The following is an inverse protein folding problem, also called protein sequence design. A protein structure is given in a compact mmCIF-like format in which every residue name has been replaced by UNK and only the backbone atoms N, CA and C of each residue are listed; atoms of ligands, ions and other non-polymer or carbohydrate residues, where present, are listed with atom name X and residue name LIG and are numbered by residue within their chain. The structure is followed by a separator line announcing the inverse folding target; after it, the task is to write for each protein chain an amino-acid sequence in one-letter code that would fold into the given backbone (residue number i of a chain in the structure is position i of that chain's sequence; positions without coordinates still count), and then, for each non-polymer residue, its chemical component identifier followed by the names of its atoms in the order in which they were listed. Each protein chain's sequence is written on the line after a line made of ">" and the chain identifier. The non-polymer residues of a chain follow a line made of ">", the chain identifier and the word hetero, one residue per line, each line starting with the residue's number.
data_IF_091118793853
#
_entry.id   IF_091118793853
#
_cell.length_a   1.000
_cell.length_b   1.000
_cell.length_c   1.000
_cell.angle_alpha   90.00
_cell.angle_beta   90.00
_cell.angle_gamma   90.00
#
_symmetry.space_group_name_H-M   'P 1'
#
loop_
_entity.id
_entity.type
_entity.pdbx_description
1 polymer ?
#
# COMPACT_ATOMS: atom_id res chain seq x y z
N UNK A 1 -5.65 22.94 -2.83
CA UNK A 1 -4.59 23.18 -3.63
C UNK A 1 -3.25 23.55 -3.26
N UNK A 2 -3.39 24.49 -2.20
CA UNK A 2 -1.61 24.68 -2.07
C UNK A 2 -0.67 23.80 -1.69
N UNK A 3 -1.25 22.36 -0.60
CA UNK A 3 -0.63 22.02 -0.38
C UNK A 3 0.11 21.01 -1.32
N UNK A 4 -1.21 20.78 -2.10
CA UNK A 4 -0.13 19.78 -3.52
C UNK A 4 0.34 20.31 -4.54
N UNK A 5 -0.14 21.91 -4.78
CA UNK A 5 0.95 22.87 -5.28
C UNK A 5 2.54 22.42 -4.66
N UNK A 6 2.42 22.73 -3.73
CA UNK A 6 3.91 22.87 -2.68
C UNK A 6 4.42 21.47 -2.87
N UNK A 7 3.65 20.11 -2.89
CA UNK A 7 4.45 19.00 -2.89
C UNK A 7 4.85 18.98 -4.32
N UNK A 8 4.43 19.77 -5.10
CA UNK A 8 5.24 19.72 -7.05
C UNK A 8 5.95 20.30 -7.25
N UNK A 9 6.25 21.58 -6.40
CA UNK A 9 7.51 22.43 -6.40
C UNK A 9 8.54 21.70 -5.66
N UNK A 10 8.45 21.20 -4.52
CA UNK A 10 9.31 20.51 -3.86
C UNK A 10 9.92 19.24 -4.79
N UNK A 11 9.37 18.37 -5.26
CA UNK A 11 9.20 17.58 -6.21
C UNK A 11 10.01 17.72 -7.24
N UNK A 12 10.20 19.26 -8.43
CA UNK A 12 10.70 19.44 -8.81
C UNK A 12 12.03 20.30 -9.00
N UNK A 13 11.94 20.81 -7.64
CA UNK A 13 13.22 21.10 -7.31
C UNK A 13 14.47 19.88 -6.91
N UNK A 14 13.61 18.78 -6.10
CA UNK A 14 14.26 18.00 -5.87
C UNK A 14 14.71 16.60 -7.18
N UNK A 15 13.84 16.65 -8.25
CA UNK A 15 14.33 16.39 -9.62
C UNK A 15 15.34 16.87 -10.61
N UNK A 16 15.46 18.50 -10.04
CA UNK A 16 16.52 19.08 -10.82
C UNK A 16 17.73 19.06 -9.88
N UNK A 17 18.17 18.96 -8.76
CA UNK A 17 18.79 18.62 -7.86
C UNK A 17 19.51 17.32 -7.47
N UNK A 18 18.61 16.10 -8.20
CA UNK A 18 19.26 14.95 -8.51
C UNK A 18 19.78 14.52 -6.78
N UNK A 19 18.68 15.24 -5.60
CA UNK A 19 18.66 14.30 -4.62
C UNK A 19 18.51 12.81 -5.11
N UNK A 20 19.39 12.06 -3.82
CA UNK A 20 19.16 10.77 -3.75
C UNK A 20 17.72 10.26 -2.84
N UNK A 21 17.07 9.30 -3.66
CA UNK A 21 15.50 9.17 -3.06
C UNK A 21 14.50 10.03 -3.74
N UNK A 22 14.89 10.75 -4.51
CA UNK A 22 13.88 11.47 -5.62
C UNK A 22 13.19 10.63 -6.59
N UNK A 23 11.70 9.92 -6.40
CA UNK A 23 11.49 9.50 -7.51
C UNK A 23 10.26 10.21 -8.50
N UNK A 24 10.33 9.78 -9.83
CA UNK A 24 9.98 10.77 -10.46
C UNK A 24 8.41 10.23 -10.49
N UNK A 25 7.97 9.01 -10.19
CA UNK A 25 7.06 8.44 -10.23
C UNK A 25 5.96 9.66 -8.88
N UNK A 26 6.64 10.20 -7.87
CA UNK A 26 5.82 10.66 -6.99
C UNK A 26 5.64 11.95 -7.34
N UNK A 27 6.47 12.52 -7.95
CA UNK A 27 6.19 14.08 -8.90
C UNK A 27 4.84 13.63 -9.87
N UNK A 28 4.67 12.58 -10.55
CA UNK A 28 3.84 12.67 -11.60
C UNK A 28 2.24 12.39 -10.74
N UNK A 29 2.30 11.74 -9.78
CA UNK A 29 1.55 11.18 -8.76
C UNK A 29 0.99 12.91 -7.95
N UNK A 30 2.10 13.76 -7.59
CA UNK A 30 1.57 15.39 -7.10
C UNK A 30 0.94 16.17 -8.06
N UNK A 31 1.48 15.81 -9.40
CA UNK A 31 1.13 16.61 -10.56
C UNK A 31 -0.82 16.34 -10.89
N UNK A 32 -0.52 15.44 -11.19
CA UNK A 32 -1.64 14.43 -11.48
C UNK A 32 -3.14 15.15 -10.66
N UNK A 33 -2.82 15.08 -9.11
CA UNK A 33 -3.56 15.03 -8.38
C UNK A 33 -3.39 16.85 -8.31
N UNK A 34 -2.72 17.25 -8.44
CA UNK A 34 -3.32 19.26 -8.55
C UNK A 34 -3.79 19.21 -10.00
N UNK A 35 -3.71 18.80 -11.15
CA UNK A 35 -4.51 18.96 -12.44
C UNK A 35 -6.09 18.66 -12.02
N UNK A 36 -6.26 17.36 -11.72
CA UNK A 36 -7.31 17.10 -11.26
C UNK A 36 -8.12 17.77 -10.71
N UNK A 37 -7.82 18.21 -9.26
CA UNK A 37 -8.47 19.07 -8.21
C UNK A 37 -8.62 20.39 -8.86
N UNK A 38 -7.53 21.23 -9.52
CA UNK A 38 -8.05 22.56 -10.21
C UNK A 38 -9.11 22.31 -11.18
N UNK A 39 -8.78 21.60 -12.05
CA UNK A 39 -9.88 20.82 -13.35
C UNK A 39 -11.47 20.66 -12.84
N UNK A 40 -11.50 20.07 -11.67
CA UNK A 40 -13.23 19.79 -10.98
C UNK A 40 -13.48 21.14 -10.24
N UNK A 41 -11.94 21.80 -9.41
CA UNK A 41 -12.94 23.28 -9.03
C UNK A 41 -13.32 24.24 -10.13
N UNK A 42 -12.52 23.48 -11.13
CA UNK A 42 -13.27 24.90 -12.51
C UNK A 42 -14.41 24.48 -12.67
N UNK A 43 -15.23 23.29 -12.36
CA UNK A 43 -16.35 22.91 -13.25
C UNK A 43 -17.53 23.80 -12.61
N UNK A 44 -18.64 23.38 -13.76
CA UNK A 44 -20.26 24.55 -13.03
C UNK A 44 -20.11 23.92 -11.63
N UNK A 45 -20.45 23.08 -10.93
CA UNK A 45 -20.36 22.56 -10.03
C UNK A 45 -18.99 22.29 -8.98
N UNK A 46 -18.37 22.90 -8.96
CA UNK A 46 -17.40 22.25 -7.50
C UNK A 46 -17.88 21.49 -6.41
N UNK A 47 -17.37 20.38 -6.08
CA UNK A 47 -17.40 19.66 -4.52
C UNK A 47 -17.10 20.17 -3.66
N UNK A 48 -17.84 20.67 -2.33
CA UNK A 48 -17.14 21.54 -1.37
C UNK A 48 -16.27 20.77 -0.56
N UNK A 49 -16.18 19.67 -0.89
CA UNK A 49 -15.04 18.60 -0.43
C UNK A 49 -13.76 19.28 -1.00
N UNK A 50 -13.62 19.44 -2.11
CA UNK A 50 -12.46 19.76 -2.80
C UNK A 50 -11.71 21.10 -2.33
N UNK A 51 -12.61 21.79 -1.47
CA UNK A 51 -12.23 23.31 -1.42
C UNK A 51 -11.19 23.06 -0.18
N UNK A 52 -10.77 21.85 0.51
CA UNK A 52 -10.34 22.14 1.66
C UNK A 52 -11.14 22.22 2.80
N UNK A 53 -10.68 21.35 3.96
CA UNK A 53 -11.46 21.68 5.38
C UNK A 53 -10.63 22.40 6.05
N UNK A 54 -11.26 23.46 6.44
CA UNK A 54 -10.41 24.01 7.97
C UNK A 54 -9.87 22.99 9.14
N UNK A 55 -9.05 23.28 9.42
CA UNK A 55 -8.31 22.35 10.50
C UNK A 55 -9.15 21.32 11.43
N UNK A 56 -9.18 20.41 10.70
CA UNK A 56 -10.57 19.03 11.09
C UNK A 56 -10.09 18.65 12.43
N UNK A 57 -11.08 19.23 13.14
CA UNK A 57 -11.10 18.84 14.79
C UNK A 57 -11.45 17.59 14.73
N UNK A 58 -10.57 16.75 16.00
CA UNK A 58 -11.04 15.71 16.43
C UNK A 58 -12.51 15.56 16.76
N UNK A 59 -13.10 14.50 16.55
CA UNK A 59 -14.56 14.18 17.14
C UNK A 59 -14.20 13.46 18.13
N UNK A 60 -15.47 14.34 19.39
CA UNK A 60 -15.75 13.33 20.71
C UNK A 60 -16.24 11.82 20.17
N UNK A 61 -15.22 10.95 20.35
CA UNK A 61 -16.11 9.67 20.34
C UNK A 61 -16.50 9.01 21.70
N UNK A 62 -17.38 8.66 22.32
CA UNK A 62 -17.59 8.83 23.76
C UNK A 62 -17.26 7.57 24.45
N UNK A 63 -17.97 6.58 24.88
CA UNK A 63 -16.81 5.26 25.24
C UNK A 63 -16.61 4.60 23.78
N UNK A 64 -15.28 3.80 23.89
CA UNK A 64 -14.60 3.12 22.58
C UNK A 64 -13.96 2.01 23.49
N UNK A 65 -14.37 1.20 22.97
CA UNK A 65 -13.43 -0.24 22.96
C UNK A 65 -12.50 -0.40 21.96
N UNK A 66 -11.43 -0.46 22.19
CA UNK A 66 -10.76 -1.18 21.61
C UNK A 66 -9.56 -2.60 21.05
N UNK A 67 -8.99 -3.53 20.13
CA UNK A 67 -8.53 -4.54 20.85
C UNK A 67 -6.92 -4.35 20.06
N UNK A 68 -6.28 -4.59 20.13
CA UNK A 68 -4.66 -4.61 19.65
C UNK A 68 -4.43 -5.69 18.60
N UNK A 69 -4.23 -5.48 17.65
CA UNK A 69 -3.97 -6.37 16.67
C UNK A 69 -2.32 -6.53 16.49
N UNK A 70 -2.09 -5.32 16.13
CA UNK A 70 -0.08 -5.44 15.95
C UNK A 70 0.68 -4.22 16.40
N UNK A 71 1.90 -4.13 16.60
CA UNK A 71 2.75 -3.00 16.85
C UNK A 71 3.49 -2.87 15.51
N UNK A 72 4.21 -2.18 14.48
CA UNK A 72 5.11 -1.61 13.98
C UNK A 72 6.10 -0.57 14.13
N UNK A 73 7.32 -0.57 13.71
CA UNK A 73 8.38 0.41 13.72
C UNK A 73 8.35 1.20 12.42
N UNK A 74 7.87 2.41 12.91
CA UNK A 74 7.98 3.58 11.88
C UNK A 74 9.60 3.64 12.11
N UNK A 75 10.21 3.77 10.64
CA UNK A 75 11.60 4.61 10.25
C UNK A 75 11.14 5.27 9.06
N UNK A 76 11.40 7.08 8.96
CA UNK A 76 11.20 7.79 7.64
C UNK A 76 12.76 8.10 7.21
N UNK A 77 12.64 8.49 6.27
CA UNK A 77 13.96 8.96 5.85
C UNK A 77 14.44 10.58 6.04
N UNK A 78 13.67 10.95 6.69
CA UNK A 78 13.72 12.69 7.20
C UNK A 78 14.40 11.96 8.76
N UNK A 79 14.84 11.18 9.32
CA UNK A 79 15.80 10.70 10.75
C UNK A 79 14.33 10.53 11.74
N UNK A 80 13.16 10.71 11.50
CA UNK A 80 12.10 10.17 12.88
C UNK A 80 12.13 8.57 12.46
N UNK A 81 12.06 8.19 13.82
CA UNK A 81 12.12 6.60 14.52
C UNK A 81 10.99 6.73 15.69
N UNK A 82 10.10 5.73 15.49
CA UNK A 82 9.01 5.08 16.56
C UNK A 82 8.35 4.13 16.32
N UNK A 83 7.24 4.41 16.62
CA UNK A 83 6.03 2.97 16.78
C UNK A 83 4.71 3.31 16.21
N UNK A 84 3.95 2.82 15.61
CA UNK A 84 2.57 2.68 15.94
C UNK A 84 2.04 1.20 16.18
N UNK A 85 1.11 1.25 16.85
CA UNK A 85 0.50 0.34 17.37
C UNK A 85 -1.34 0.44 16.82
N UNK A 86 -1.66 -0.71 15.93
CA UNK A 86 -2.76 -0.81 15.33
C UNK A 86 -3.77 -1.61 16.41
N UNK A 87 -5.17 -0.88 16.61
CA UNK A 87 -6.33 -1.30 17.52
C UNK A 87 -7.11 -1.90 16.61
N UNK A 88 -8.15 -2.04 16.61
CA UNK A 88 -9.65 -2.20 16.00
C UNK A 88 -10.92 -2.36 17.30
N UNK A 89 -11.88 -1.84 16.44
CA UNK A 89 -12.89 -1.37 17.67
C UNK A 89 -13.99 -3.26 17.15
N UNK A 90 -15.33 -3.13 18.07
CA UNK A 90 -15.85 -4.17 17.91
C UNK A 90 -16.68 -3.88 17.05
N UNK A 91 -16.69 -3.08 16.07
CA UNK A 91 -17.39 -2.81 14.79
C UNK A 91 -16.05 -3.36 13.74
N UNK A 92 -14.80 -3.60 13.47
CA UNK A 92 -13.98 -3.84 12.64
C UNK A 92 -13.14 -2.83 12.47
N UNK A 93 -13.44 -1.56 12.87
CA UNK A 93 -12.70 -0.36 12.22
C UNK A 93 -11.49 0.01 13.29
N UNK A 94 -10.45 0.33 12.07
CA UNK A 94 -8.94 0.36 12.48
C UNK A 94 -8.79 1.61 13.39
N UNK A 95 -7.86 1.98 14.21
CA UNK A 95 -7.32 3.07 14.88
C UNK A 95 -5.78 3.06 15.00
N UNK A 96 -5.36 3.64 15.54
CA UNK A 96 -3.59 3.85 15.21
C UNK A 96 -3.37 4.70 16.82
N UNK A 97 -2.21 3.98 17.69
CA UNK A 97 -1.63 5.10 18.93
C UNK A 97 -0.19 4.88 18.12
N UNK A 98 0.39 5.78 18.12
CA UNK A 98 1.86 6.62 17.84
C UNK A 98 2.73 6.97 18.40
N UNK A 99 3.71 6.58 18.68
CA UNK A 99 4.94 7.48 19.66
C UNK A 99 5.84 7.57 18.55
N UNK A 100 6.13 8.56 17.35
CA UNK A 100 6.91 8.73 16.47
C UNK A 100 7.50 10.41 16.99
N UNK A 101 8.72 10.24 16.99
CA UNK A 101 9.53 11.45 17.11
C UNK A 101 10.86 11.47 16.35
N UNK A 102 11.92 12.43 16.25
CA UNK A 102 13.70 11.90 15.63
C UNK A 102 14.66 11.38 16.70
N UNK A 103 15.02 10.27 15.84
CA UNK A 103 15.96 9.16 16.43
C UNK A 103 16.34 8.08 15.41
N UNK A 104 15.69 8.07 14.12
CA UNK A 104 15.92 6.93 13.47
C UNK A 104 15.70 5.93 13.82
N UNK A 105 16.29 4.38 13.38
CA UNK A 105 15.95 3.01 13.05
C UNK A 105 16.13 3.15 15.08
N UNK A 106 16.98 3.22 15.62
CA UNK A 106 17.43 3.18 16.83
C UNK A 106 16.29 3.53 17.57
N UNK A 107 15.81 4.46 17.69
CA UNK A 107 14.61 4.60 18.19
C UNK A 107 13.25 3.42 17.76
N UNK A 108 12.99 3.84 16.64
CA UNK A 108 12.12 2.42 16.49
C UNK A 108 12.22 1.76 16.91
N UNK A 109 13.45 0.97 17.06
CA UNK A 109 13.16 -0.39 17.57
C UNK A 109 13.00 -0.18 19.25
N UNK A 110 13.36 0.48 20.07
CA UNK A 110 13.03 0.95 21.53
C UNK A 110 11.71 1.00 21.84
N UNK A 111 11.28 2.10 20.80
CA UNK A 111 9.80 2.72 20.84
C UNK A 111 8.81 1.40 21.08
N UNK A 112 9.09 0.12 20.90
CA UNK A 112 7.77 -0.88 20.51
C UNK A 112 7.75 -1.33 22.30
N UNK A 113 8.38 -0.71 23.27
CA UNK A 113 8.42 -0.65 24.66
C UNK A 113 7.95 0.77 25.45
N UNK A 114 7.55 1.39 24.69
CA UNK A 114 7.65 3.00 25.51
C UNK A 114 6.25 2.88 25.94
N UNK A 115 5.71 4.03 26.43
CA UNK A 115 4.49 4.32 27.21
C UNK A 115 3.85 4.76 26.53
N UNK A 116 2.62 4.04 26.12
CA UNK A 116 1.52 4.68 25.49
C UNK A 116 0.77 5.93 25.90
N UNK A 117 1.31 7.12 25.32
CA UNK A 117 0.28 8.57 25.82
C UNK A 117 -0.84 8.88 25.14
N UNK A 118 -1.88 8.10 25.92
CA UNK A 118 -3.35 7.90 25.84
C UNK A 118 -3.92 7.50 27.35
N UNK A 119 -4.51 8.66 28.20
CA UNK A 119 -5.13 9.11 29.28
C UNK A 119 -3.90 8.52 30.05
N UNK A 120 -4.41 8.27 31.52
CA UNK A 120 -3.09 8.02 32.49
C UNK A 120 -2.89 6.92 33.42
N UNK A 121 -3.37 5.81 32.21
CA UNK A 121 -2.77 4.54 32.26
C UNK A 121 -1.39 4.15 31.62
N UNK A 122 -1.15 3.65 32.76
CA UNK A 122 0.90 2.99 32.25
C UNK A 122 0.74 1.44 31.55
N UNK A 123 0.46 2.21 30.52
CA UNK A 123 0.59 0.59 29.37
C UNK A 123 1.43 0.92 28.60
N UNK A 124 2.09 -0.07 27.68
CA UNK A 124 3.12 0.17 27.03
C UNK A 124 2.93 -0.18 25.99
N UNK A 125 3.48 -0.13 24.51
CA UNK A 125 2.88 -0.57 23.13
C UNK A 125 3.06 -1.61 22.90
N UNK A 126 4.08 -2.44 23.65
CA UNK A 126 3.82 -3.60 23.71
C UNK A 126 2.57 -4.57 23.67
N UNK A 127 1.98 -4.45 25.25
CA UNK A 127 0.95 -4.77 25.83
C UNK A 127 -0.04 -4.28 25.28
N UNK A 128 -0.23 -3.04 24.72
CA UNK A 128 -1.13 -2.54 23.98
C UNK A 128 -1.25 -3.46 22.68
N UNK A 129 -0.46 -3.87 21.82
CA UNK A 129 -0.70 -4.49 20.62
C UNK A 129 -1.46 -5.81 20.49
N UNK A 130 -1.37 -6.66 22.19
CA UNK A 130 -1.48 -7.86 22.49
C UNK A 130 -3.04 -7.99 23.30
N UNK A 131 -2.88 -6.94 24.29
CA UNK A 131 -4.44 -6.58 25.32
C UNK A 131 -5.33 -5.58 24.67
N UNK A 132 -5.70 -4.43 25.02
CA UNK A 132 -6.90 -3.27 23.93
C UNK A 132 -6.68 -1.85 25.13
N UNK A 133 -7.71 -1.45 24.84
CA UNK A 133 -7.92 -0.34 25.96
C UNK A 133 -9.62 -0.17 25.67
N UNK A 134 -10.46 0.60 26.50
CA UNK A 134 -11.62 0.64 27.49
C UNK A 134 -11.25 2.75 27.08
N UNK A 135 -11.66 3.27 26.46
CA UNK A 135 -11.22 4.72 25.90
C UNK A 135 -12.52 5.67 26.43
N UNK A 136 -12.79 6.10 27.67
CA UNK A 136 -13.82 7.25 27.92
C UNK A 136 -13.34 8.92 27.44
N UNK A 137 -14.08 9.49 26.00
CA UNK A 137 -13.86 10.24 26.02
C UNK A 137 -13.14 10.93 24.84
N UNK A 138 -12.73 9.32 23.47
CA UNK A 138 -11.97 9.44 22.83
C UNK A 138 -12.20 10.51 21.95
N UNK A 139 -10.33 10.81 21.40
CA UNK A 139 -10.38 11.62 20.39
C UNK A 139 -10.04 11.06 19.10
N UNK A 140 -10.57 11.16 18.23
CA UNK A 140 -9.99 10.51 16.76
C UNK A 140 -10.04 11.06 15.86
N UNK A 141 -8.84 11.21 15.23
CA UNK A 141 -8.37 12.51 14.00
C UNK A 141 -9.01 11.70 12.55
N UNK A 142 -9.31 12.34 11.84
CA UNK A 142 -10.07 11.41 10.33
C UNK A 142 -8.84 10.57 9.56
N UNK A 143 -7.85 10.15 10.16
CA UNK A 143 -7.26 9.06 9.49
C UNK A 143 -7.19 8.04 10.86
N UNK A 144 -8.09 7.63 11.80
CA UNK A 144 -7.87 6.94 12.79
C UNK A 144 -7.08 7.13 14.39
N UNK A 145 -6.54 8.28 14.28
CA UNK A 145 -5.72 7.96 15.27
C UNK A 145 -6.24 8.55 16.55
N UNK A 146 -5.57 8.01 17.29
CA UNK A 146 -6.59 8.14 18.90
C UNK A 146 -5.26 9.17 19.33
N UNK A 147 -5.81 9.99 19.86
CA UNK A 147 -5.21 11.13 20.43
C UNK A 147 -5.38 11.09 22.19
N UNK A 148 -4.45 12.04 23.07
CA UNK A 148 -4.74 12.02 24.19
C UNK A 148 -5.05 13.22 25.29
N UNK A 149 -6.45 14.20 24.58
CA UNK A 149 -6.77 15.43 25.19
C UNK A 149 -7.20 15.05 26.80
N UNK A 150 -7.17 16.43 27.15
CA UNK A 150 -6.94 16.41 28.10
C UNK A 150 -8.55 15.75 29.37
N UNK A 151 -9.35 15.64 28.38
CA UNK A 151 -10.78 14.25 28.82
C UNK A 151 -10.54 13.07 29.16
N UNK A 152 -9.67 12.68 27.85
CA UNK A 152 -9.54 11.12 27.87
C UNK A 152 -8.72 10.21 28.89
N UNK A 153 -10.04 9.28 29.17
CA UNK A 153 -9.41 8.24 30.76
C UNK A 153 -9.39 6.55 29.71
N UNK A 154 -8.54 6.25 29.40
CA UNK A 154 -8.07 4.73 29.04
C UNK A 154 -7.86 4.13 30.30
N UNK A 155 -8.16 2.86 30.19
CA UNK A 155 -8.08 1.61 30.91
C UNK A 155 -7.81 0.16 29.83
N UNK A 156 -6.60 -0.16 30.58
CA UNK A 156 -5.82 -1.76 29.99
C UNK A 156 -7.16 -2.74 29.94
N UNK A 157 -7.65 -3.60 28.96
CA UNK A 157 -8.45 -4.60 28.84
C UNK A 157 -7.45 -5.48 28.59
N UNK A 158 -8.43 -6.72 28.75
CA UNK A 158 -7.27 -8.30 28.49
C UNK A 158 -7.64 -8.31 26.84
N UNK A 159 -6.33 -9.05 26.06
CA UNK A 159 -6.31 -9.26 25.13
C UNK A 159 -7.44 -10.57 24.41
N UNK A 160 -7.44 -10.33 22.88
CA UNK A 160 -8.32 -11.66 22.38
C UNK A 160 -7.48 -12.13 21.74
N UNK A 161 -7.61 -13.29 21.33
CA UNK A 161 -6.82 -14.17 20.45
C UNK A 161 -7.54 -14.27 18.89
N UNK A 162 -6.78 -13.76 17.95
CA UNK A 162 -6.87 -13.64 16.68
C UNK A 162 -8.38 -15.13 16.30
N UNK A 163 -8.20 -15.75 16.84
CA UNK A 163 -9.00 -17.15 16.12
C UNK A 163 -10.52 -16.80 16.35
N UNK A 164 -10.99 -16.31 17.80
CA UNK A 164 -12.42 -15.56 18.06
C UNK A 164 -12.78 -13.93 17.51
N UNK A 165 -14.11 -13.65 18.16
CA UNK A 165 -14.34 -12.58 18.02
C UNK A 165 -14.35 -11.58 16.64
N UNK A 166 -14.50 -10.13 17.28
CA UNK A 166 -14.00 -9.48 16.46
C UNK A 166 -12.84 -9.54 15.32
N UNK A 167 -11.82 -9.93 16.25
CA UNK A 167 -10.57 -10.13 15.75
C UNK A 167 -10.67 -11.55 14.46
N UNK A 168 -11.16 -12.36 14.76
CA UNK A 168 -11.66 -13.42 13.82
C UNK A 168 -11.79 -12.83 12.76
N UNK A 169 -12.88 -11.80 12.71
CA UNK A 169 -13.28 -11.30 11.44
C UNK A 169 -12.72 -10.93 10.45
N UNK A 170 -11.66 -10.40 10.77
CA UNK A 170 -10.19 -10.24 10.13
C UNK A 170 -9.84 -10.95 9.19
N UNK A 171 -9.99 -11.84 9.27
CA UNK A 171 -9.55 -13.24 8.90
C UNK A 171 -10.65 -14.14 7.84
N UNK A 172 -11.91 -13.51 7.84
CA UNK A 172 -12.87 -14.69 7.66
C UNK A 172 -13.22 -13.87 5.73
N UNK A 173 -12.36 -12.88 5.49
CA UNK A 173 -13.04 -12.33 4.11
C UNK A 173 -11.68 -12.85 3.11
N UNK A 174 -12.47 -13.45 1.91
CA UNK A 174 -11.01 -13.67 1.06
C UNK A 174 -10.36 -12.08 0.37
N UNK A 175 -9.30 -12.73 0.30
CA UNK A 175 -7.88 -11.30 -0.13
C UNK A 175 -8.45 -10.82 -1.68
N UNK A 176 -8.86 -11.40 -2.47
CA UNK A 176 -9.62 -11.02 -3.55
C UNK A 176 -10.89 -10.08 -3.48
N UNK A 177 -11.57 -10.50 -3.02
CA UNK A 177 -12.66 -9.45 -2.08
C UNK A 177 -12.28 -8.11 -1.36
N UNK A 178 -11.37 -8.50 -0.87
CA UNK A 178 -10.88 -7.07 0.07
C UNK A 178 -10.28 -6.50 -1.06
N UNK A 179 -9.52 -7.06 -1.89
CA UNK A 179 -8.46 -6.02 -2.52
C UNK A 179 -9.37 -5.10 -3.72
N UNK A 180 -10.58 -6.01 -4.43
CA UNK A 180 -11.24 -5.67 -5.21
C UNK A 180 -11.89 -4.25 -4.35
N UNK A 181 -12.77 -4.02 -3.40
CA UNK A 181 -13.08 -3.04 -2.43
C UNK A 181 -12.03 -1.82 -2.37
N UNK A 182 -10.82 -2.07 -2.10
CA UNK A 182 -9.78 -1.27 -1.82
C UNK A 182 -9.13 -0.38 -3.15
N UNK A 183 -9.25 -1.32 -3.72
CA UNK A 183 -8.88 -0.85 -5.06
C UNK A 183 -9.79 -0.70 -6.21
N UNK A 184 -11.06 -0.83 -5.72
CA UNK A 184 -12.20 0.17 -6.46
C UNK A 184 -12.25 1.25 -6.05
N UNK A 185 -12.11 2.41 -7.03
CA UNK A 185 -12.39 3.50 -6.99
C UNK A 185 -12.32 4.45 -7.59
N UNK A 186 -13.51 4.87 -8.71
CA UNK A 186 -13.39 6.17 -9.35
C UNK A 186 -12.49 7.36 -9.48
N UNK A 187 -12.14 7.83 -10.68
CA UNK A 187 -11.70 9.07 -10.17
C UNK A 187 -13.30 9.99 -9.72
N UNK A 188 -12.52 10.72 -8.57
CA UNK A 188 -13.53 11.40 -8.17
C UNK A 188 -13.72 11.19 -6.74
N UNK A 189 -13.07 10.30 -5.81
CA UNK A 189 -12.83 10.42 -4.56
C UNK A 189 -12.27 11.02 -4.03
N UNK A 190 -12.36 11.18 -2.56
CA UNK A 190 -11.38 11.74 -2.06
C UNK A 190 -9.77 11.44 -2.25
N UNK A 191 -9.19 12.08 -2.01
CA UNK A 191 -7.75 11.67 -2.63
C UNK A 191 -7.24 10.77 -1.93
N UNK A 192 -7.18 11.06 -0.24
CA UNK A 192 -6.73 10.91 1.20
C UNK A 192 -7.30 9.90 1.62
N UNK A 193 -8.93 9.69 1.79
CA UNK A 193 -9.35 8.99 2.00
C UNK A 193 -9.57 7.50 1.08
N UNK A 194 -9.08 7.36 -0.42
CA UNK A 194 -9.01 6.22 -1.06
C UNK A 194 -7.47 6.27 -0.56
N UNK A 195 -6.09 6.95 -0.26
CA UNK A 195 -4.80 6.49 0.32
C UNK A 195 -5.16 6.15 1.34
N UNK A 196 -5.98 6.39 2.45
CA UNK A 196 -6.06 5.57 3.65
C UNK A 196 -6.78 4.36 3.86
N UNK A 197 -7.93 4.04 2.48
CA UNK A 197 -8.51 2.77 2.47
C UNK A 197 -7.40 1.81 2.05
N UNK A 198 -6.56 2.17 1.27
CA UNK A 198 -5.31 0.97 0.44
C UNK A 198 -4.73 0.74 1.80
N UNK A 199 -4.04 1.86 2.46
CA UNK A 199 -3.02 1.39 3.56
C UNK A 199 -3.40 0.81 4.90
N UNK A 200 -4.87 0.70 5.03
CA UNK A 200 -5.12 -0.20 5.99
C UNK A 200 -4.95 -1.56 5.75
N UNK A 201 -4.61 -2.30 7.18
CA UNK A 201 -3.62 -3.71 6.76
C UNK A 201 -5.70 -4.19 6.60
N UNK A 202 -4.85 -5.75 5.99
CA UNK A 202 -5.97 -7.11 5.85
C UNK A 202 -5.37 -8.29 6.61
N UNK A 203 -6.48 -8.99 7.20
CA UNK A 203 -6.20 -10.31 7.68
C UNK A 203 -6.27 -11.21 6.84
N UNK A 204 -5.56 -12.28 6.10
CA UNK A 204 -5.65 -13.34 5.11
C UNK A 204 -4.68 -14.62 6.23
N UNK A 205 -5.69 -15.55 5.80
CA UNK A 205 -4.78 -17.34 5.99
C UNK A 205 -3.89 -17.35 5.07
N UNK A 206 -2.51 -17.86 4.87
CA UNK A 206 -1.64 -18.14 4.44
C UNK A 206 -0.86 -19.64 4.71
N UNK A 207 -0.57 -20.37 3.45
CA UNK A 207 -0.13 -21.66 3.10
C UNK A 207 1.83 -21.20 2.78
N UNK A 208 2.66 -20.81 3.34
CA UNK A 208 4.05 -20.65 2.42
C UNK A 208 4.33 -21.88 1.65
N UNK A 209 4.84 -21.77 0.22
CA UNK A 209 5.07 -22.39 -0.91
C UNK A 209 6.75 -22.43 -0.69
N UNK A 210 7.30 -21.18 -0.50
CA UNK A 210 9.01 -21.39 -0.79
C UNK A 210 9.29 -19.59 -1.44
N UNK A 211 10.19 -20.35 -1.89
CA UNK A 211 10.84 -18.79 -2.52
C UNK A 211 10.86 -18.50 -3.96
N UNK A 212 10.39 -17.56 -4.45
CA UNK A 212 11.21 -16.98 -5.95
C UNK A 212 11.59 -15.75 -5.95
N UNK A 213 12.40 -15.65 -6.70
CA UNK A 213 13.19 -14.52 -7.32
C UNK A 213 13.73 -13.74 -5.84
N UNK A 214 13.94 -14.34 -4.53
CA UNK A 214 14.51 -14.03 -3.41
C UNK A 214 13.12 -12.95 -2.55
N UNK A 215 11.76 -13.62 -2.82
CA UNK A 215 10.53 -13.02 -2.21
C UNK A 215 10.03 -14.09 -1.88
N UNK A 216 9.28 -14.33 -0.48
CA UNK A 216 8.86 -15.51 -0.24
C UNK A 216 7.64 -15.56 -1.19
N UNK A 217 7.31 -17.14 -1.42
CA UNK A 217 5.94 -17.16 -1.81
C UNK A 217 4.78 -17.75 -1.16
N UNK A 218 3.81 -17.42 -0.84
CA UNK A 218 2.39 -17.81 -0.41
C UNK A 218 1.20 -18.44 -1.11
N UNK A 219 0.09 -18.98 -0.80
CA UNK A 219 -1.05 -19.23 -0.99
C UNK A 219 -1.80 -18.66 -0.40
N UNK A 220 -3.26 -17.72 -0.66
CA UNK A 220 -4.32 -18.10 0.65
C UNK A 220 -4.78 -19.41 0.65
N UNK A 221 -5.25 -19.43 1.92
CA UNK A 221 -5.78 -20.56 2.42
C UNK A 221 -7.18 -20.43 2.37
N UNK A 222 -8.34 -20.99 1.68
CA UNK A 222 -9.88 -20.91 1.84
C UNK A 222 -10.28 -21.60 2.11
N UNK A 223 -11.42 -21.61 3.09
CA UNK A 223 -12.12 -22.36 3.85
C UNK A 223 -12.99 -23.25 2.55
N UNK A 224 -12.74 -24.46 2.79
CA UNK A 224 -13.34 -25.41 1.67
C UNK A 224 -12.96 -25.85 -0.07
N UNK A 225 -11.44 -25.25 0.36
CA UNK A 225 -11.14 -24.80 -1.13
C UNK A 225 -9.86 -25.65 -0.71
N UNK A 226 -9.10 -26.32 -1.90
CA UNK A 226 -7.86 -27.06 -1.83
C UNK A 226 -6.91 -25.13 -1.92
N UNK A 227 -5.52 -25.72 -1.44
CA UNK A 227 -4.49 -24.36 -1.20
C UNK A 227 -4.04 -24.47 -2.89
N UNK A 228 -3.90 -25.04 -3.22
CA UNK A 228 -3.63 -25.21 -5.24
C UNK A 228 -4.45 -24.18 -5.61
N UNK A 229 -5.87 -23.73 -5.32
CA UNK A 229 -6.65 -23.12 -5.84
C UNK A 229 -6.76 -21.29 -5.22
N UNK A 230 -5.74 -21.44 -4.10
CA UNK A 230 -5.71 -20.26 -3.80
C UNK A 230 -4.59 -19.42 -4.52
N UNK A 231 -5.14 -17.61 -4.31
CA UNK A 231 -3.89 -17.10 -4.82
C UNK A 231 -2.73 -16.67 -4.40
N UNK A 232 -1.98 -16.98 -5.85
CA UNK A 232 -0.13 -16.32 -5.16
C UNK A 232 0.12 -15.59 -5.06
N UNK A 233 0.69 -15.39 -3.51
CA UNK A 233 1.07 -14.03 -2.84
C UNK A 233 2.19 -13.83 -2.83
N UNK A 234 3.14 -12.38 -2.98
CA UNK A 234 4.23 -12.22 -2.76
C UNK A 234 4.64 -11.36 -1.63
N UNK A 235 5.24 -12.22 -0.53
CA UNK A 235 5.47 -11.84 0.34
C UNK A 235 6.86 -10.39 0.96
N UNK A 236 6.74 -9.49 1.19
CA UNK A 236 7.93 -8.47 1.07
C UNK A 236 8.22 -8.10 2.33
N UNK A 237 9.20 -7.44 2.85
CA UNK A 237 9.41 -6.88 4.03
C UNK A 237 9.00 -5.60 4.41
N UNK A 238 8.04 -5.62 5.37
CA UNK A 238 7.49 -4.52 5.94
C UNK A 238 8.22 -2.87 5.95
N UNK A 239 9.78 -4.35 6.77
CA UNK A 239 10.47 -2.66 6.65
C UNK A 239 11.69 -3.79 6.16
N UNK A 240 12.38 -2.91 5.47
CA UNK A 240 14.13 -3.63 5.04
C UNK A 240 15.17 -3.52 5.46
N UNK A 241 15.17 -2.49 6.55
CA UNK A 241 16.50 -1.77 7.42
C UNK A 241 16.74 -3.03 8.22
N UNK A 242 18.53 -3.36 8.18
CA UNK A 242 18.77 -4.81 8.73
C UNK A 242 18.64 -4.66 10.20
N UNK A 243 18.92 -3.53 10.86
CA UNK A 243 18.55 -3.58 12.18
C UNK A 243 17.07 -4.11 12.62
N UNK A 244 16.22 -3.96 11.65
CA UNK A 244 14.87 -4.48 11.77
C UNK A 244 13.99 -6.10 11.34
N UNK A 245 13.53 -6.72 12.26
CA UNK A 245 13.30 -8.13 12.64
C UNK A 245 12.71 -8.90 11.51
N UNK A 246 12.17 -7.97 10.44
CA UNK A 246 11.24 -8.51 9.43
C UNK A 246 11.59 -8.94 8.06
N UNK A 247 12.93 -8.89 8.05
CA UNK A 247 13.72 -9.24 6.89
C UNK A 247 14.39 -10.47 7.08
N UNK A 248 14.87 -11.02 8.63
CA UNK A 248 15.03 -12.14 9.15
C UNK A 248 14.22 -13.08 9.28
N UNK A 249 12.82 -12.27 10.15
CA UNK A 249 11.54 -13.37 10.14
C UNK A 249 11.26 -13.93 8.78
N UNK A 250 11.49 -13.05 7.40
CA UNK A 250 10.45 -13.47 6.53
C UNK A 250 10.98 -14.68 6.04
N UNK A 251 12.66 -14.56 6.07
CA UNK A 251 13.27 -16.10 5.61
C UNK A 251 13.30 -17.05 6.52
N UNK A 252 12.88 -16.64 7.76
CA UNK A 252 13.00 -17.86 8.48
C UNK A 252 11.27 -18.52 7.96
N UNK A 253 10.03 -17.67 7.89
CA UNK A 253 8.88 -18.55 7.22
C UNK A 253 9.50 -18.64 5.76
N UNK A 254 10.16 -18.33 4.56
CA UNK A 254 10.40 -18.80 3.44
C UNK A 254 11.90 -20.15 3.94
N UNK A 255 12.23 -20.62 4.99
CA UNK A 255 12.78 -21.74 4.82
C UNK A 255 11.91 -23.19 5.03
N UNK A 256 10.42 -22.42 5.24
CA UNK A 256 9.00 -23.49 5.86
C UNK A 256 8.54 -23.45 4.79
N UNK A 257 8.77 -24.33 3.61
CA UNK A 257 7.15 -24.31 2.78
C UNK A 257 6.26 -25.59 3.64
N UNK A 258 4.69 -25.34 3.43
CA UNK A 258 3.73 -26.24 3.87
C UNK A 258 3.70 -25.57 5.50
N UNK A 259 3.93 -24.50 6.08
CA UNK A 259 3.89 -23.76 6.97
C UNK A 259 2.73 -22.76 6.91
N UNK A 260 1.85 -23.34 7.72
CA UNK A 260 0.37 -22.32 7.59
C UNK A 260 0.27 -21.35 8.62
N UNK A 261 -0.30 -20.41 8.31
CA UNK A 261 0.13 -19.22 9.38
C UNK A 261 -1.45 -18.11 9.08
N UNK A 262 -1.49 -17.39 10.28
CA UNK A 262 -2.37 -16.01 9.80
C UNK A 262 -1.94 -14.70 9.59
N UNK A 263 -1.70 -14.14 9.05
CA UNK A 263 -1.26 -13.22 8.64
C UNK A 263 -1.76 -11.58 8.66
N UNK A 264 -1.44 -10.49 9.39
CA UNK A 264 -1.89 -9.04 8.81
C UNK A 264 -0.92 -8.57 8.36
N UNK A 265 -1.04 -7.96 7.22
CA UNK A 265 -0.29 -7.23 6.59
C UNK A 265 -1.09 -5.80 5.60
N UNK A 266 -0.04 -5.59 4.78
CA UNK A 266 -0.53 -4.25 3.80
C UNK A 266 0.15 -5.00 2.37
N UNK A 267 -1.33 -4.78 1.63
CA UNK A 267 -1.21 -4.57 0.63
C UNK A 267 -0.32 -3.53 0.01
N UNK A 268 0.59 -4.11 -1.25
CA UNK A 268 1.58 -2.75 -2.13
C UNK A 268 0.45 -2.76 -3.56
N UNK A 269 -0.37 -1.32 -3.77
CA UNK A 269 -0.97 -1.47 -4.44
C UNK A 269 -0.77 -1.27 -5.71
N UNK A 270 0.86 -0.51 -5.75
CA UNK A 270 1.54 -1.02 -7.36
C UNK A 270 1.87 -1.57 -7.95
N UNK A 271 2.14 -3.45 -6.77
CA UNK A 271 2.38 -4.55 -6.97
C UNK A 271 1.59 -5.79 -7.17
N UNK A 272 1.69 -6.53 -8.24
CA UNK A 272 1.33 -7.61 -8.43
C UNK A 272 1.08 -8.33 -6.96
N UNK A 273 0.05 -8.65 -6.80
CA UNK A 273 -0.31 -9.89 -5.46
C UNK A 273 0.42 -9.47 -4.31
N UNK A 274 0.78 -8.81 -3.97
CA UNK A 274 2.13 -8.18 -3.12
C UNK A 274 1.48 -8.23 -1.51
N UNK A 275 1.54 -9.06 -0.71
CA UNK A 275 1.33 -8.33 1.16
C UNK A 275 2.61 -8.14 1.64
N UNK A 276 3.00 -6.97 2.21
CA UNK A 276 3.96 -6.67 3.60
C UNK A 276 3.30 -6.99 4.94
N UNK A 277 3.85 -8.48 5.05
CA UNK A 277 2.95 -8.89 6.58
C UNK A 277 3.92 -7.79 7.95
N UNK A 278 3.12 -7.58 8.89
CA UNK A 278 3.05 -6.79 9.92
C UNK A 278 3.28 -7.80 11.31
N UNK A 279 2.32 -8.75 11.13
CA UNK A 279 2.54 -9.86 12.52
C UNK A 279 1.89 -11.31 11.52
N UNK A 280 2.14 -12.21 12.38
CA UNK A 280 2.20 -13.36 12.34
C UNK A 280 1.25 -14.01 13.22
N UNK A 281 0.07 -14.96 13.20
CA UNK A 281 -0.26 -16.04 14.37
C UNK A 281 -0.04 -17.43 13.69
N UNK A 282 -0.46 -18.68 14.38
CA UNK A 282 -0.84 -19.70 14.39
C UNK A 282 -2.06 -19.91 13.90
N UNK A 283 -2.34 -20.38 12.60
CA UNK A 283 -3.62 -20.63 12.04
C UNK A 283 -4.51 -21.83 12.77
N UNK A 284 -5.79 -21.76 13.48
CA UNK A 284 -6.05 -22.83 14.31
C UNK A 284 -6.37 -24.35 13.61
N UNK A 285 -6.72 -25.55 14.53
CA UNK A 285 -6.89 -26.80 13.88
C UNK A 285 -5.84 -27.42 12.93
N UNK A 286 -4.62 -26.79 13.08
CA UNK A 286 -3.40 -27.39 12.23
C UNK A 286 -2.25 -27.94 13.49
N UNK A 287 -1.59 -28.69 13.43
CA UNK A 287 -0.25 -28.98 13.99
C UNK A 287 0.73 -28.52 12.86
N UNK A 288 0.52 -28.17 11.48
CA UNK A 288 1.66 -27.28 10.51
C UNK A 288 1.76 -25.67 10.63
N UNK A 289 1.98 -25.44 11.41
CA UNK A 289 1.45 -23.72 12.31
C UNK A 289 2.66 -23.46 13.04
N UNK A 290 2.76 -22.24 13.48
CA UNK A 290 3.69 -21.53 14.35
C UNK A 290 3.47 -22.13 15.53
N UNK A 291 4.65 -22.33 16.36
CA UNK A 291 4.59 -22.75 18.10
C UNK A 291 5.17 -21.06 18.57
N UNK A 292 4.26 -20.73 19.26
CA UNK A 292 4.89 -19.34 19.97
C UNK A 292 5.10 -19.67 21.73
N UNK A 293 5.59 -18.60 21.74
CA UNK A 293 5.88 -18.71 23.24
C UNK A 293 4.55 -17.74 23.62
N UNK A 294 3.75 -18.32 24.94
CA UNK A 294 2.74 -17.61 25.81
C UNK A 294 3.14 -16.30 25.97
N UNK A 295 4.23 -15.97 26.05
CA UNK A 295 4.48 -14.13 26.79
C UNK A 295 4.37 -13.22 25.11
N UNK A 296 4.05 -14.35 23.60
CA UNK A 296 3.67 -13.00 22.60
C UNK A 296 2.02 -13.23 22.75
N UNK A 297 0.87 -14.07 23.52
CA UNK A 297 -0.35 -13.97 23.61
C UNK A 297 -0.92 -14.41 21.98
N UNK A 298 -0.60 -15.20 21.55
CA UNK A 298 -1.22 -15.90 20.14
C UNK A 298 -0.41 -15.38 18.79
N UNK A 299 0.52 -14.03 19.08
CA UNK A 299 1.00 -13.49 17.97
C UNK A 299 2.48 -12.86 17.70
N UNK A 300 2.93 -12.70 16.91
CA UNK A 300 4.64 -12.08 16.60
C UNK A 300 4.35 -11.22 15.92
N UNK A 301 4.36 -9.63 16.84
CA UNK A 301 4.84 -8.58 15.35
C UNK A 301 6.33 -8.77 15.02
N UNK A 302 6.40 -8.98 13.06
CA UNK A 302 7.50 -9.28 13.04
C UNK A 302 8.37 -8.17 12.63
N UNK A 303 7.86 -6.75 13.11
CA UNK A 303 9.06 -5.71 13.19
C UNK A 303 9.84 -5.66 14.49
N UNK A 304 9.38 -6.68 15.78
CA UNK A 304 9.80 -6.44 17.00
C UNK A 304 10.18 -8.14 17.76
N UNK A 305 9.23 -9.13 17.17
CA UNK A 305 9.59 -10.27 18.06
C UNK A 305 10.16 -10.80 16.46
N UNK A 306 11.13 -11.48 17.65
CA UNK A 306 12.23 -12.53 16.64
C UNK A 306 11.73 -13.70 16.35
N UNK A 307 11.58 -14.53 15.22
CA UNK A 307 11.48 -16.26 15.13
C UNK A 307 12.60 -16.53 15.28
N UNK A 308 12.26 -17.86 15.87
CA UNK A 308 13.36 -18.76 15.80
C UNK A 308 13.09 -20.07 15.30
N UNK A 309 14.19 -21.06 15.25
CA UNK A 309 13.69 -22.43 15.22
C UNK A 309 12.72 -23.17 16.06
N UNK A 310 12.68 -22.36 17.40
CA UNK A 310 12.03 -23.77 18.61
C UNK A 310 10.56 -22.64 18.13
N UNK A 311 10.32 -21.71 17.64
CA UNK A 311 8.89 -21.43 17.04
C UNK A 311 8.08 -21.94 15.97
N UNK A 312 8.81 -23.11 15.39
CA UNK A 312 8.47 -23.79 14.44
C UNK A 312 8.04 -25.43 14.55
N UNK A 313 7.18 -26.20 13.52
CA UNK A 313 7.53 -27.29 13.91
C UNK A 313 8.59 -27.79 12.96
N UNK A 314 9.35 -29.34 14.01
CA UNK A 314 9.93 -30.25 13.89
C UNK A 314 10.63 -29.95 11.96
N UNK A 315 12.01 -30.08 11.56
CA UNK A 315 12.17 -30.20 10.10
C UNK A 315 11.54 -31.38 9.72
N UNK A 316 10.72 -31.81 8.23
CA UNK A 316 9.95 -32.38 7.94
C UNK A 316 8.54 -33.24 8.43
N UNK A 317 8.03 -31.72 9.50
CA UNK A 317 6.38 -32.58 9.81
C UNK A 317 5.52 -32.12 8.92
N UNK A 318 6.13 -30.65 8.20
CA UNK A 318 5.20 -29.56 7.44
C UNK A 318 4.80 -30.90 6.54
N UNK A 319 3.96 -30.62 5.76
CA UNK A 319 3.20 -31.30 4.94
C UNK A 319 3.77 -30.43 3.62
N UNK A 320 3.88 -31.64 2.54
CA UNK A 320 4.58 -30.97 1.64
C UNK A 320 3.81 -29.92 0.73
N UNK A 321 4.33 -28.49 0.15
CA UNK A 321 3.63 -27.52 -0.44
C UNK A 321 3.83 -28.06 -1.51
N UNK A 322 2.71 -27.72 -2.70
CA UNK A 322 3.10 -27.69 -4.06
C UNK A 322 4.28 -26.86 -4.42
N UNK A 323 5.52 -27.35 -4.80
CA UNK A 323 6.44 -26.74 -5.86
C UNK A 323 6.01 -24.93 -6.76
N UNK A 324 7.03 -23.99 -6.04
CA UNK A 324 6.76 -23.23 -7.41
C UNK A 324 7.88 -23.29 -8.54
N UNK A 325 6.76 -23.93 -9.32
CA UNK A 325 7.96 -24.52 -10.54
C UNK A 325 8.11 -23.02 -11.38
N UNK A 326 7.50 -21.89 -11.06
CA UNK A 326 7.79 -20.60 -11.65
C UNK A 326 7.30 -19.83 -10.58
N UNK A 327 7.85 -18.37 -10.87
CA UNK A 327 7.68 -17.57 -9.95
C UNK A 327 6.17 -16.79 -10.65
N UNK A 328 4.97 -16.87 -10.54
CA UNK A 328 3.86 -16.31 -10.43
C UNK A 328 4.58 -14.74 -11.52
N UNK A 329 3.98 -15.00 -12.80
CA UNK A 329 4.62 -13.13 -13.66
C UNK A 329 3.65 -12.46 -12.76
N UNK A 330 4.39 -11.47 -13.09
CA UNK A 330 4.28 -9.77 -12.87
C UNK A 330 3.59 -9.47 -14.06
N UNK A 331 2.23 -8.94 -13.97
CA UNK A 331 1.47 -8.32 -15.17
C UNK A 331 2.13 -6.90 -15.73
N UNK A 332 2.39 -6.21 -14.21
CA UNK A 332 3.15 -4.87 -15.07
C UNK A 332 4.60 -4.49 -15.08
N UNK A 333 5.26 -5.82 -14.83
CA UNK A 333 6.69 -5.93 -15.81
C UNK A 333 6.97 -6.53 -16.84
N UNK A 334 5.50 -7.34 -17.23
CA UNK A 334 5.38 -7.65 -18.46
C UNK A 334 4.48 -6.57 -19.69
N UNK A 335 3.44 -5.67 -18.61
CA UNK A 335 2.89 -5.53 -19.73
C UNK A 335 3.44 -3.97 -20.63
N UNK A 336 3.21 -4.05 -21.72
CA UNK A 336 3.96 -2.42 -22.56
C UNK A 336 3.65 -1.29 -21.19
N UNK A 337 3.12 -1.41 -20.37
CA UNK A 337 3.03 -0.03 -20.22
C UNK A 337 3.59 0.43 -19.88
N UNK A 338 4.57 0.39 -19.38
CA UNK A 338 6.15 1.17 -19.23
C UNK A 338 6.51 2.43 -19.90
N UNK A 339 6.03 2.26 -21.60
CA UNK A 339 6.07 3.27 -22.60
C UNK A 339 5.64 4.36 -22.44
N UNK A 340 4.40 4.23 -21.96
CA UNK A 340 3.34 5.63 -21.39
C UNK A 340 3.95 6.42 -20.22
N UNK A 341 4.14 5.19 -19.12
CA UNK A 341 5.01 5.76 -17.99
C UNK A 341 6.42 6.43 -18.58
N UNK A 342 6.90 6.07 -19.39
CA UNK A 342 8.27 6.66 -19.75
C UNK A 342 7.46 8.65 -20.18
N UNK A 343 6.38 8.47 -21.04
CA UNK A 343 6.64 9.57 -21.47
C UNK A 343 6.07 10.78 -20.71
N UNK A 344 4.64 10.26 -19.81
CA UNK A 344 4.53 10.88 -18.56
C UNK A 344 5.46 11.36 -17.76
N UNK A 345 6.16 10.67 -17.73
CA UNK A 345 7.56 10.90 -16.87
C UNK A 345 8.16 11.93 -17.19
N UNK A 346 8.76 11.60 -18.64
CA UNK A 346 9.57 12.63 -19.43
C UNK A 346 9.12 14.03 -19.35
N UNK A 347 7.79 14.11 -19.81
CA UNK A 347 6.79 15.31 -19.71
C UNK A 347 7.08 16.41 -18.69
N UNK A 348 7.03 15.35 -17.24
CA UNK A 348 7.31 16.30 -16.14
C UNK A 348 8.67 16.56 -16.26
N UNK A 349 9.89 15.91 -15.78
CA UNK A 349 10.93 16.16 -15.52
C UNK A 349 11.81 16.92 -16.57
N UNK A 350 11.42 17.03 -18.32
CA UNK A 350 11.93 17.60 -19.19
C UNK A 350 11.12 18.30 -20.06
N UNK A 351 9.82 18.28 -19.96
CA UNK A 351 8.88 19.15 -20.42
C UNK A 351 8.31 19.21 -21.41
N UNK A 352 7.27 20.12 -22.05
CA UNK A 352 6.45 19.75 -23.39
C UNK A 352 7.54 19.16 -24.35
N UNK A 353 8.82 19.99 -24.75
CA UNK A 353 10.00 19.56 -26.01
C UNK A 353 10.25 18.08 -25.69
N UNK A 354 10.56 17.59 -24.58
CA UNK A 354 11.50 16.61 -23.93
C UNK A 354 9.81 15.21 -24.24
N UNK A 355 8.71 15.51 -24.40
CA UNK A 355 7.84 15.03 -24.64
C UNK A 355 7.31 14.95 -25.98
N UNK A 356 7.48 15.84 -26.89
CA UNK A 356 7.01 16.06 -28.54
C UNK A 356 8.15 14.72 -29.31
N UNK A 357 9.27 14.51 -28.38
CA UNK A 357 10.73 13.72 -29.50
C UNK A 357 9.97 12.56 -30.04
N UNK A 358 9.07 11.68 -29.40
CA UNK A 358 8.34 10.27 -29.83
C UNK A 358 7.30 10.83 -31.42
N UNK A 359 6.68 11.98 -31.49
CA UNK A 359 6.07 12.20 -32.52
C UNK A 359 6.90 12.43 -33.88
N UNK A 360 7.90 13.10 -33.45
CA UNK A 360 9.09 13.70 -34.67
C UNK A 360 9.67 12.55 -35.15
N UNK A 361 9.77 11.66 -34.04
CA UNK A 361 10.24 9.97 -34.95
C UNK A 361 9.08 9.40 -35.59
N UNK A 362 8.05 9.55 -35.51
CA UNK A 362 6.82 8.85 -36.26
C UNK A 362 6.93 7.36 -35.51
N UNK A 363 7.20 7.06 -34.57
CA UNK A 363 7.02 5.81 -33.87
C UNK A 363 7.84 5.12 -34.33
N UNK A 364 9.19 5.46 -34.96
CA UNK A 364 10.55 4.14 -35.12
C UNK A 364 10.65 3.74 -34.19
N UNK A 365 10.22 3.86 -32.49
CA UNK A 365 10.58 3.05 -31.34
C UNK A 365 9.66 2.30 -30.82
N UNK A 366 8.71 1.99 -32.25
CA UNK A 366 7.26 0.89 -32.25
C UNK A 366 6.82 1.03 -30.64
N UNK A 367 6.64 1.79 -29.88
CA UNK A 367 5.79 2.18 -29.05
C UNK A 367 4.42 2.43 -28.57
N UNK A 368 3.96 3.29 -29.41
CA UNK A 368 2.29 2.67 -29.66
C UNK A 368 2.13 1.68 -30.50
N UNK A 369 2.89 0.76 -31.02
CA UNK A 369 2.59 -0.52 -31.81
C UNK A 369 2.56 -1.86 -30.82
N UNK A 370 3.62 -1.83 -30.02
CA UNK A 370 3.82 -2.23 -28.95
C UNK A 370 2.38 -2.26 -27.52
N UNK A 371 2.04 -1.00 -27.28
CA UNK A 371 0.32 -0.87 -26.40
C UNK A 371 -0.23 -1.31 -27.17
N UNK A 372 -0.60 -1.62 -28.64
CA UNK A 372 -2.14 -2.22 -29.41
C UNK A 372 -1.42 -3.70 -29.38
N UNK A 373 -0.36 -4.35 -30.10
CA UNK A 373 -0.46 -5.55 -29.63
C UNK A 373 -0.60 -6.18 -28.30
N UNK A 374 0.07 -5.50 -27.29
CA UNK A 374 -0.67 -5.80 -25.67
C UNK A 374 -2.06 -5.48 -25.54
N UNK A 375 -2.79 -5.17 -26.55
CA UNK A 375 -4.01 -4.97 -25.88
C UNK A 375 -4.60 -3.82 -25.21
N UNK A 376 -3.53 -3.00 -25.21
CA UNK A 376 -3.64 -1.09 -24.39
C UNK A 376 -3.77 -0.53 -25.62
N UNK A 377 -4.82 -0.58 -26.14
CA UNK A 377 -5.28 0.42 -27.21
C UNK A 377 -5.27 2.34 -26.94
N UNK A 378 -6.31 2.33 -25.90
CA UNK A 378 -6.52 3.43 -25.48
C UNK A 378 -5.00 4.06 -25.12
N UNK A 379 -4.11 2.93 -24.29
CA UNK A 379 -2.61 3.84 -23.89
C UNK A 379 -2.26 4.32 -24.93
N UNK A 380 -2.00 3.60 -26.15
CA UNK A 380 -1.28 3.96 -27.57
C UNK A 380 -1.69 5.26 -27.94
N UNK A 381 -3.37 5.18 -27.92
CA UNK A 381 -4.10 6.47 -28.68
C UNK A 381 -3.87 7.71 -27.94
N UNK A 382 -3.37 7.70 -26.07
CA UNK A 382 -2.97 8.89 -25.63
C UNK A 382 -1.90 9.00 -25.56
N UNK A 383 -0.69 8.24 -25.98
CA UNK A 383 0.31 8.25 -25.93
C UNK A 383 0.40 9.20 -27.03
N UNK A 384 0.08 9.08 -28.41
CA UNK A 384 -0.01 9.55 -29.80
C UNK A 384 -0.56 10.91 -29.37
N UNK A 385 -1.57 11.09 -28.72
CA UNK A 385 -2.39 12.28 -28.64
C UNK A 385 -1.48 13.09 -27.87
N UNK A 386 -1.17 13.02 -26.71
CA UNK A 386 0.29 13.46 -25.93
C UNK A 386 1.15 13.80 -26.15
N UNK A 387 1.95 13.13 -27.32
CA UNK A 387 3.11 13.43 -28.59
C UNK A 387 2.81 14.50 -29.03
N UNK A 388 1.79 13.78 -29.75
CA UNK A 388 1.03 15.15 -31.06
C UNK A 388 0.60 16.78 -30.17
N UNK A 389 0.32 16.61 -29.47
CA UNK A 389 0.40 18.10 -28.37
C UNK A 389 1.35 18.70 -28.11
N UNK A 390 2.27 17.70 -27.72
CA UNK A 390 3.45 18.17 -27.33
C UNK A 390 4.53 19.02 -28.41
N UNK A 391 4.07 18.65 -29.79
CA UNK A 391 5.06 18.96 -30.73
C UNK A 391 3.71 19.51 -31.95
N UNK A 392 2.29 19.71 -31.21
CA UNK A 392 1.96 20.98 -31.82
C UNK A 392 2.71 22.55 -31.78
N UNK A 393 2.58 22.74 -33.40
CA UNK A 393 2.75 24.10 -33.58
C UNK A 393 1.76 24.48 -34.40
N UNK A 394 0.90 25.46 -33.33
CA UNK A 394 0.04 26.44 -34.13
C UNK A 394 1.03 27.61 -35.03
N UNK A 395 0.21 28.12 -36.16
CA UNK A 395 1.18 29.13 -37.66
C UNK A 395 0.16 29.58 -37.51
N UNK A 396 0.59 30.85 -37.69
CA UNK A 396 -0.77 32.44 -37.71
C UNK A 396 -1.09 32.60 -39.50
N UNK A 397 -1.35 32.65 -40.15
CA UNK A 397 -1.74 33.33 -41.26
C UNK A 397 -0.35 33.51 -42.02
N UNK A 398 0.13 34.08 -41.47
CA UNK A 398 1.60 34.77 -41.63
C UNK A 398 2.95 33.75 -41.14
N UNK A 399 2.71 32.26 -41.09
CA UNK A 399 3.72 31.41 -40.83
C UNK A 399 4.83 31.55 -39.78
N UNK A 400 4.22 32.38 -38.72
CA UNK A 400 4.48 32.56 -37.45
C UNK A 400 3.86 31.46 -36.40
N UNK A 401 5.22 30.93 -35.79
CA UNK A 401 4.71 30.11 -34.47
C UNK A 401 3.54 30.42 -33.70
N UNK A 402 2.52 30.46 -34.01
CA UNK A 402 1.62 31.05 -32.50
C UNK A 402 1.71 30.23 -31.29
N UNK A 403 0.97 30.80 -29.93
CA UNK A 403 1.24 30.39 -28.60
C UNK A 403 0.61 29.12 -28.66
N UNK A 404 1.52 28.48 -27.90
CA UNK A 404 0.99 26.94 -27.34
C UNK A 404 -0.12 27.41 -26.30
N UNK A 405 -1.18 25.92 -26.76
CA UNK A 405 -2.27 25.83 -25.58
C UNK A 405 -1.47 25.47 -24.37
N UNK A 406 -1.86 25.60 -23.09
CA UNK A 406 -1.06 25.54 -22.66
C UNK A 406 -2.01 24.16 -21.44
N UNK A 407 -3.60 24.24 -22.19
CA UNK A 407 -4.39 23.64 -20.85
C UNK A 407 -4.77 22.13 -21.66
N UNK A 408 -4.66 22.51 -23.25
CA UNK A 408 -4.78 21.64 -24.06
C UNK A 408 -3.67 20.21 -23.70
N UNK A 409 -2.45 20.97 -23.43
CA UNK A 409 -1.53 20.16 -23.00
C UNK A 409 -1.47 19.69 -21.68
N UNK A 410 -2.06 20.36 -20.73
CA UNK A 410 -2.43 19.90 -19.06
C UNK A 410 -3.47 18.70 -19.44
N UNK A 411 -4.69 19.08 -20.33
CA UNK A 411 -5.40 17.90 -20.67
C UNK A 411 -5.02 16.88 -21.24
N UNK A 412 -4.51 17.01 -22.17
CA UNK A 412 -3.58 15.24 -22.87
C UNK A 412 -2.51 14.60 -22.14
N UNK A 413 -1.46 15.48 -21.49
CA UNK A 413 -0.66 14.59 -20.10
C UNK A 413 -1.91 14.25 -18.98
N UNK A 414 -2.69 14.82 -18.38
CA UNK A 414 -3.78 14.50 -17.40
C UNK A 414 -4.31 13.20 -17.64
N UNK A 415 -5.24 13.33 -19.05
CA UNK A 415 -5.29 11.86 -19.48
C UNK A 415 -4.53 10.66 -19.68
N UNK A 416 -3.45 10.70 -20.06
CA UNK A 416 -2.60 9.77 -20.19
C UNK A 416 -1.89 9.17 -18.82
N UNK A 417 -2.01 9.93 -17.59
CA UNK A 417 -0.95 9.93 -16.40
C UNK A 417 -2.69 9.08 -15.87
N UNK A 418 -3.44 9.40 -15.80
CA UNK A 418 -5.00 8.72 -15.33
C UNK A 418 -5.20 7.56 -15.54
N UNK A 419 -5.57 7.50 -16.72
CA UNK A 419 -5.29 6.37 -17.66
C UNK A 419 -4.05 5.04 -17.22
N UNK A 420 -2.68 5.71 -17.03
CA UNK A 420 -1.72 4.89 -16.62
C UNK A 420 -2.59 4.17 -15.35
N UNK A 421 -2.20 5.17 -14.52
CA UNK A 421 -2.78 4.61 -13.04
C UNK A 421 -3.56 3.73 -12.74
N UNK A 422 -5.16 3.97 -13.64
CA UNK A 422 -6.41 3.11 -13.97
C UNK A 422 -5.75 1.94 -14.57
N UNK A 423 -4.87 2.17 -15.36
CA UNK A 423 -5.10 0.54 -16.42
C UNK A 423 -3.81 -0.32 -15.00
N UNK A 424 -2.49 0.32 -14.57
CA UNK A 424 -2.05 -0.39 -13.22
C UNK A 424 -2.62 -0.98 -12.46
N UNK A 425 -3.42 -0.43 -12.09
CA UNK A 425 -4.38 -0.52 -10.68
C UNK A 425 -5.51 -1.89 -11.07
N UNK A 426 -5.82 -1.43 -12.26
CA UNK A 426 -6.75 -3.03 -12.74
C UNK A 426 -6.27 -4.25 -12.97
N UNK A 427 -4.85 -4.24 -13.51
CA UNK A 427 -3.42 -5.26 -13.99
C UNK A 427 -3.08 -6.10 -12.47
N UNK A 428 -2.89 -4.73 -11.55
CA UNK A 428 -2.76 -5.13 -9.83
C UNK A 428 -4.12 -5.94 -9.79
N UNK A 429 -5.19 -5.53 -9.64
CA UNK A 429 -6.49 -5.73 -8.56
C UNK A 429 -6.81 -7.35 -9.38
N UNK A 430 -6.67 -7.77 -10.90
CA UNK A 430 -6.51 -8.05 -11.68
C UNK A 430 -5.51 -10.17 -11.05
N UNK A 431 -4.43 -9.62 -10.74
CA UNK A 431 -3.82 -11.07 -9.93
C UNK A 431 -3.88 -11.17 -8.29
N UNK A 432 -5.33 -10.44 -7.78
CA UNK A 432 -5.76 -11.15 -6.99
C UNK A 432 -6.61 -11.88 -6.80
N UNK A 433 -7.12 -12.03 -8.40
CA UNK A 433 -8.55 -13.03 -8.39
C UNK A 433 -7.87 -14.31 -9.15
N UNK A 434 -8.96 -15.55 -9.19
CA UNK A 434 -8.55 -16.86 -9.54
C UNK A 434 -7.67 -16.24 -11.09
N UNK A 435 -6.93 -17.16 -11.30
CA UNK A 435 -6.61 -17.13 -12.94
C UNK A 435 -7.14 -18.11 -13.28
N UNK A 436 -7.90 -17.93 -14.23
CA UNK A 436 -8.71 -19.19 -15.17
C UNK A 436 -7.41 -19.81 -16.14
N UNK A 437 -7.46 -20.90 -15.84
CA UNK A 437 -6.56 -21.60 -16.01
C UNK A 437 -6.67 -21.84 -18.00
N UNK A 438 -5.26 -20.79 -18.28
CA UNK A 438 -4.91 -21.17 -19.70
C UNK A 438 -5.89 -22.13 -20.07
N UNK A 439 -6.51 -22.82 -21.37
CA UNK A 439 -7.16 -23.58 -21.78
C UNK A 439 -5.33 -24.46 -22.13
N UNK A 440 -5.05 -25.64 -21.70
CA UNK A 440 -3.75 -25.83 -22.42
C UNK A 440 -4.07 -26.11 -24.42
N UNK A 441 -3.00 -25.48 -24.44
CA UNK A 441 -3.37 -25.74 -25.81
C UNK A 441 -2.82 -27.17 -26.28
#
# INVERSE_FOLDING_TARGET
>A
SEAAALRVVRGLRGARARHDGHRLAGLVADLSELLLTTGLLAGEEPDPALLGTARRAYRPGGSLRVRGVCREPVVSATGYGGVVTLVVDDEGRWYSVADVKPGGVARARGAGTATVMIGSGGLDHARLARGGLLISGATVSPEGRLGAGKGVRATAVAGQPWASGPLGALFARPLAETVAERLGGGPGLDPERAEHRVREPVGCDLVVVGTADGQVIAREIRAGRPDEEGVPVRLTPANGHPDLAHTANLRQLAARPGLRIRVIGRLEPDRAATLRPLAVAPLPDTDATLRLPAAWEGHADLGYDRLEGSHFPPPGTLPAAGAVVEPPSDPLAEAPLWRLRRIVEVAVSGGRRAAAEPARDGDRGGAGAALRRGGFRTAADLAGALAAEADRRSRDVFGRTGEADPDAYARAWLAAAVHLAGAERSLVRATWGPREADPVG
#
